data_IF_936965177082
#
_entry.id   IF_936965177082
#
_cell.length_a   1.000
_cell.length_b   1.000
_cell.length_c   1.000
_cell.angle_alpha   90.00
_cell.angle_beta   90.00
_cell.angle_gamma   90.00
#
_symmetry.space_group_name_H-M   'P 1'
#
loop_
_entity.id
_entity.type
_entity.pdbx_description
1 polymer ?
#
# COMPACT_ATOMS: atom_id res chain seq x y z
N UNK A 1 -1.30 7.25 20.55
CA UNK A 1 -1.31 6.33 21.27
C UNK A 1 0.00 5.26 20.39
N UNK A 2 0.79 3.97 20.78
CA UNK A 2 2.08 3.67 20.34
C UNK A 2 1.14 3.17 18.84
N UNK A 3 2.05 3.92 18.23
CA UNK A 3 2.40 4.40 15.87
C UNK A 3 2.82 2.61 15.71
N UNK A 4 2.55 1.72 16.22
CA UNK A 4 3.22 0.64 15.89
C UNK A 4 2.34 -0.54 15.34
N UNK A 5 1.36 0.38 14.41
CA UNK A 5 0.17 -0.57 13.68
C UNK A 5 0.62 -0.84 12.13
N UNK A 6 0.71 -2.33 12.03
CA UNK A 6 1.32 -3.51 11.49
C UNK A 6 0.01 -3.98 10.84
N UNK A 7 -0.58 -3.61 9.24
CA UNK A 7 -1.55 -4.65 9.08
C UNK A 7 -1.18 -5.07 7.82
N UNK A 8 -1.91 -6.11 6.70
CA UNK A 8 -1.78 -6.33 5.46
C UNK A 8 -2.98 -6.30 4.71
N UNK A 9 -2.93 -5.49 3.66
CA UNK A 9 -4.12 -5.45 2.92
C UNK A 9 -4.08 -5.64 0.95
N UNK A 10 -4.76 -6.44 1.10
CA UNK A 10 -4.62 -6.66 -0.75
C UNK A 10 -4.57 -4.76 -1.10
N UNK A 11 -3.55 -4.68 -2.17
CA UNK A 11 -3.34 -3.57 -2.87
C UNK A 11 -3.47 -3.09 -4.38
N UNK A 12 -4.85 -2.72 -5.19
CA UNK A 12 -4.82 -2.09 -6.41
C UNK A 12 -3.61 -1.13 -6.51
N UNK A 13 -3.15 -1.61 -8.25
CA UNK A 13 -2.46 -0.57 -8.13
C UNK A 13 -2.77 0.47 -8.99
N UNK A 14 -2.18 1.66 -9.83
CA UNK A 14 -2.76 2.45 -10.92
C UNK A 14 -2.90 2.02 -12.47
N UNK A 15 -1.78 1.18 -12.76
CA UNK A 15 -1.51 0.31 -13.58
C UNK A 15 -2.30 -0.87 -14.03
N UNK A 16 -2.92 -1.15 -13.31
CA UNK A 16 -4.26 -2.41 -13.15
C UNK A 16 -5.40 -1.68 -13.30
N UNK A 17 -5.71 -2.48 -13.90
CA UNK A 17 -7.52 -2.42 -14.75
C UNK A 17 -8.28 -3.49 -13.82
N UNK A 18 -9.66 -4.16 -13.85
CA UNK A 18 -10.62 -4.16 -12.69
C UNK A 18 -10.10 -5.91 -13.35
N UNK A 19 -9.66 -6.32 -13.91
CA UNK A 19 -9.81 -7.71 -14.61
C UNK A 19 -8.12 -8.18 -13.95
N UNK A 20 -7.31 -7.58 -14.05
CA UNK A 20 -5.73 -7.59 -13.60
C UNK A 20 -5.52 -7.75 -12.13
N UNK A 21 -6.26 -6.55 -11.48
CA UNK A 21 -6.75 -6.72 -9.77
C UNK A 21 -7.09 -7.77 -9.60
N UNK A 22 -7.91 -8.27 -10.13
CA UNK A 22 -8.79 -9.56 -9.20
C UNK A 22 -8.09 -11.03 -9.51
N UNK A 23 -7.11 -11.07 -10.64
CA UNK A 23 -6.70 -12.12 -11.33
C UNK A 23 -4.83 -11.89 -10.68
N UNK A 24 -4.12 -10.72 -10.23
CA UNK A 24 -2.78 -10.78 -9.84
C UNK A 24 -2.94 -9.57 -9.32
N UNK A 25 -3.75 -9.33 -8.13
CA UNK A 25 -3.59 -8.74 -7.17
C UNK A 25 -2.76 -9.26 -5.98
N UNK A 26 -1.89 -8.20 -5.37
CA UNK A 26 -0.77 -8.23 -4.09
C UNK A 26 -0.98 -8.26 -3.42
N UNK A 27 -0.73 -8.26 -2.03
CA UNK A 27 -1.16 -7.62 -0.55
C UNK A 27 0.48 -6.95 -0.15
N UNK A 28 -0.28 -5.78 0.43
CA UNK A 28 1.12 -4.98 0.69
C UNK A 28 0.78 -5.24 2.59
N UNK A 29 1.99 -5.16 3.02
CA UNK A 29 1.95 -4.99 4.49
C UNK A 29 2.41 -3.43 5.10
N UNK A 30 1.72 -3.08 5.44
CA UNK A 30 1.79 -1.25 6.23
C UNK A 30 2.00 -0.90 7.20
N UNK A 31 3.25 0.12 7.48
CA UNK A 31 3.52 -0.17 9.36
C UNK A 31 3.52 1.32 8.87
N UNK A 32 2.33 1.41 9.95
CA UNK A 32 2.51 2.98 10.24
C UNK A 32 3.36 4.00 10.97
N UNK A 33 3.77 4.87 10.59
CA UNK A 33 5.25 5.25 11.75
C UNK A 33 4.85 6.88 12.19
N UNK A 34 3.77 7.32 11.61
CA UNK A 34 3.49 8.45 11.99
C UNK A 34 1.82 8.32 12.22
N UNK A 35 1.28 9.37 13.34
CA UNK A 35 0.11 9.15 13.54
C UNK A 35 -0.83 10.10 12.45
N UNK A 36 -2.11 9.80 12.03
CA UNK A 36 -3.21 10.40 11.29
C UNK A 36 -2.53 12.26 11.57
N UNK A 37 -2.84 13.08 10.84
CA UNK A 37 -3.12 14.57 11.14
C UNK A 37 -4.00 15.31 10.43
N UNK A 38 -4.64 15.93 10.66
CA UNK A 38 -6.04 17.00 10.71
C UNK A 38 -6.79 16.29 9.49
N UNK A 39 -5.98 15.91 8.53
CA UNK A 39 -6.57 15.70 7.29
C UNK A 39 -6.67 14.19 7.34
N UNK A 40 -6.69 13.43 7.89
CA UNK A 40 -6.41 11.79 7.93
C UNK A 40 -5.11 11.28 7.04
N UNK A 41 -4.03 11.97 6.82
CA UNK A 41 -2.90 11.36 6.11
C UNK A 41 -2.13 10.91 7.37
N UNK A 42 -1.63 9.87 6.59
CA UNK A 42 -0.97 8.45 7.52
C UNK A 42 0.61 8.71 6.70
N UNK A 43 1.75 8.70 7.22
CA UNK A 43 2.99 8.12 6.66
C UNK A 43 3.14 7.01 7.48
N UNK A 44 3.72 6.14 6.56
CA UNK A 44 4.08 5.11 7.08
C UNK A 44 5.10 3.97 5.88
N UNK A 45 5.61 2.97 5.95
CA UNK A 45 6.20 1.87 5.40
C UNK A 45 5.43 0.65 5.10
N UNK A 46 5.81 1.01 3.19
CA UNK A 46 4.77 -0.21 2.58
C UNK A 46 5.76 -1.09 1.86
N UNK A 47 5.34 -2.49 2.26
CA UNK A 47 5.96 -3.76 1.80
C UNK A 47 4.93 -5.01 1.19
N UNK A 48 5.44 -5.47 0.16
CA UNK A 48 4.91 -6.77 -0.56
C UNK A 48 4.88 -7.63 0.78
N UNK A 49 4.06 -8.13 0.51
CA UNK A 49 4.04 -9.55 2.41
C UNK A 49 4.58 -10.48 1.26
N UNK A 50 4.75 -10.86 0.12
CA UNK A 50 5.83 -11.86 0.01
C UNK A 50 7.08 -11.33 -1.56
N UNK A 51 8.21 -12.26 -0.93
CA UNK A 51 9.29 -11.48 -1.72
C UNK A 51 9.72 -11.48 -3.18
N UNK A 52 8.83 -12.33 -4.01
CA UNK A 52 9.01 -12.68 -5.19
C UNK A 52 7.89 -11.51 -5.86
N UNK A 53 7.37 -10.64 -5.55
CA UNK A 53 6.12 -9.60 -5.69
C UNK A 53 6.95 -8.94 -6.64
N UNK A 54 5.77 -7.95 -7.67
CA UNK A 54 6.64 -6.94 -7.99
C UNK A 54 7.12 -5.55 -7.73
N UNK A 55 8.55 -5.58 -6.94
CA UNK A 55 8.65 -4.50 -5.94
C UNK A 55 8.62 -2.98 -7.03
N UNK A 56 8.71 -3.41 -8.20
CA UNK A 56 8.66 -2.20 -9.36
C UNK A 56 7.88 -0.92 -8.84
N UNK A 57 6.71 -1.32 -9.16
CA UNK A 57 4.96 -1.44 -8.74
C UNK A 57 4.90 -0.35 -7.37
N UNK A 58 6.32 -0.49 -6.60
CA UNK A 58 6.08 0.50 -5.60
C UNK A 58 7.24 1.64 -5.46
N UNK A 59 7.06 2.32 -6.95
CA UNK A 59 8.06 3.75 -7.14
C UNK A 59 7.59 4.55 -6.86
N UNK A 60 8.66 5.74 -6.20
CA UNK A 60 8.29 7.22 -6.36
C UNK A 60 7.32 7.37 -7.29
N UNK A 61 6.35 7.54 -7.06
CA UNK A 61 5.52 8.80 -7.64
C UNK A 61 4.41 7.66 -8.04
N UNK A 62 3.95 6.46 -7.70
CA UNK A 62 2.87 5.45 -7.90
C UNK A 62 1.86 5.51 -6.55
N UNK A 63 0.44 5.28 -7.29
CA UNK A 63 0.12 5.41 -6.59
C UNK A 63 -0.62 3.70 -6.52
N UNK A 64 -1.63 3.29 -5.07
CA UNK A 64 -2.60 2.22 -4.74
C UNK A 64 -2.87 2.21 -4.16
N UNK A 65 -4.24 1.76 -4.04
CA UNK A 65 -5.55 1.76 -2.95
C UNK A 65 -5.71 0.31 -2.09
N UNK A 66 -5.53 0.35 -1.28
CA UNK A 66 -5.71 -0.93 -0.43
C UNK A 66 -7.47 -1.49 -0.01
N UNK A 67 -7.58 -2.71 -0.55
CA UNK A 67 -8.90 -2.74 -0.50
C UNK A 67 -9.10 -3.96 0.94
N UNK A 68 -10.74 -4.05 0.94
CA UNK A 68 -10.99 -4.95 1.86
C UNK A 68 -12.37 -5.94 1.17
N UNK A 69 -11.92 -6.73 0.56
CA UNK A 69 -12.92 -7.37 -0.04
C UNK A 69 -13.03 -6.25 -1.59
N UNK A 70 -14.18 -5.94 -2.00
CA UNK A 70 -14.62 -4.94 -3.04
C UNK A 70 -14.55 -3.54 -2.52
N UNK A 71 -14.50 -3.37 -1.47
CA UNK A 71 -14.92 -1.65 -0.48
C UNK A 71 -12.78 -1.26 -0.75
N UNK A 72 -12.66 -0.19 -0.85
CA UNK A 72 -11.70 1.07 -0.95
C UNK A 72 -11.77 1.35 0.23
N UNK A 73 -10.28 1.09 1.84
CA UNK A 73 -9.97 1.58 2.64
C UNK A 73 -9.42 2.49 2.62
N UNK A 74 -8.23 2.80 1.88
CA UNK A 74 -7.11 3.52 1.67
C UNK A 74 -6.28 3.72 0.63
N UNK A 75 -6.10 5.49 0.01
CA UNK A 75 -5.08 5.44 -0.93
C UNK A 75 -3.99 6.08 -0.91
N UNK A 76 -3.19 5.11 -1.45
CA UNK A 76 -1.36 5.47 -1.16
C UNK A 76 -0.76 6.06 -1.74
N UNK A 77 0.16 6.71 -1.96
CA UNK A 77 1.60 7.32 -2.80
C UNK A 77 2.52 7.19 -2.14
N UNK A 78 3.40 6.62 -3.03
CA UNK A 78 4.89 6.18 -2.58
C UNK A 78 5.92 7.37 -2.58
N UNK A 79 5.78 8.13 -1.75
CA UNK A 79 6.97 9.34 -1.82
C UNK A 79 8.35 9.16 -1.81
N UNK A 80 8.48 8.13 -1.71
CA UNK A 80 10.29 7.51 -1.44
C UNK A 80 10.57 5.90 -1.59
N UNK A 81 11.35 5.79 -1.71
CA UNK A 81 11.31 4.34 -2.17
C UNK A 81 13.33 4.52 -1.47
N UNK A 82 12.80 3.75 0.39
CA UNK A 82 13.98 2.88 0.92
C UNK A 82 14.56 1.80 0.28
N UNK A 83 16.01 1.53 -0.27
CA UNK A 83 16.78 0.42 -0.61
C UNK A 83 16.88 -0.03 0.73
N UNK A 84 16.75 -1.55 0.72
CA UNK A 84 16.56 -2.13 1.82
C UNK A 84 18.47 -2.42 2.39
#
# INVERSE_FOLDING_TARGET
MPNDQRFSLPARFDHQDEKDWLNDGWSLVIKVTEASDAQAYQTGEANFLLPDAPHMWLSEGKKFTLMEGSRSVAIGEVEKVTSP
#
